data_IF_491449515465
#
_entry.id   IF_491449515465
#
_cell.length_a   1.000
_cell.length_b   1.000
_cell.length_c   1.000
_cell.angle_alpha   90.00
_cell.angle_beta   90.00
_cell.angle_gamma   90.00
#
_symmetry.space_group_name_H-M   'P 1'
#
loop_
_entity.id
_entity.type
_entity.pdbx_description
1 polymer ?
#
# COMPACT_ATOMS: atom_id res chain seq x y z
N UNK A 1 23.12 60.28 16.15
CA UNK A 1 21.81 59.77 16.42
C UNK A 1 20.64 59.14 15.72
N UNK A 2 19.95 59.93 15.27
CA UNK A 2 19.09 60.32 14.35
C UNK A 2 18.60 59.22 12.66
N UNK A 3 20.23 58.91 12.19
CA UNK A 3 20.14 57.79 11.41
C UNK A 3 19.98 56.36 11.61
N UNK A 4 20.78 56.14 13.16
CA UNK A 4 20.68 54.46 13.51
C UNK A 4 19.16 54.15 13.76
N UNK A 5 18.05 55.09 13.81
CA UNK A 5 16.70 55.07 14.30
C UNK A 5 16.10 54.76 12.92
N UNK A 6 15.85 55.18 12.08
CA UNK A 6 15.82 55.03 10.38
C UNK A 6 15.86 53.70 9.94
N UNK A 7 17.82 53.43 10.15
CA UNK A 7 17.69 52.19 9.71
C UNK A 7 17.11 51.01 10.82
N UNK A 8 16.84 51.01 11.94
CA UNK A 8 16.03 50.17 12.85
C UNK A 8 14.47 49.75 12.32
N UNK A 9 14.09 51.11 12.16
CA UNK A 9 12.67 50.85 11.47
C UNK A 9 12.39 50.38 10.07
N UNK A 10 13.67 50.50 8.99
CA UNK A 10 13.05 49.99 7.76
C UNK A 10 13.49 47.90 7.91
N UNK A 11 14.19 47.87 8.79
CA UNK A 11 14.67 46.86 9.20
C UNK A 11 13.52 45.53 9.78
N UNK A 12 12.52 46.14 10.40
CA UNK A 12 11.03 45.30 10.89
C UNK A 12 10.16 45.15 10.09
N UNK A 13 10.35 46.25 8.71
CA UNK A 13 9.13 45.96 7.74
C UNK A 13 9.36 44.79 6.89
N UNK A 14 10.45 44.37 6.52
CA UNK A 14 10.81 42.99 5.70
C UNK A 14 10.43 41.69 6.47
N UNK A 15 10.19 41.91 7.66
CA UNK A 15 9.10 40.69 8.38
C UNK A 15 8.11 40.26 8.51
N UNK A 16 7.37 41.26 7.95
CA UNK A 16 5.90 41.30 7.66
C UNK A 16 5.09 40.34 6.81
N UNK A 17 5.92 40.14 5.61
CA UNK A 17 5.03 38.71 4.83
C UNK A 17 4.92 37.55 4.97
N UNK A 18 4.11 37.01 6.09
CA UNK A 18 3.73 35.71 6.18
C UNK A 18 2.72 35.80 5.93
N UNK A 19 3.16 35.09 4.50
CA UNK A 19 2.08 34.51 3.98
C UNK A 19 1.07 33.57 4.01
N UNK A 20 0.31 33.96 5.25
CA UNK A 20 -0.77 32.60 6.05
C UNK A 20 -1.38 32.11 4.41
N UNK A 21 -0.91 30.52 3.68
CA UNK A 21 -2.34 30.03 3.12
C UNK A 21 -2.83 29.33 3.73
N UNK A 22 -4.34 30.04 3.95
CA UNK A 22 -5.36 29.16 4.85
C UNK A 22 -5.85 28.07 3.94
N UNK A 23 -5.48 26.81 3.84
CA UNK A 23 -5.83 25.63 3.21
C UNK A 23 -7.44 25.95 3.61
N UNK A 24 -8.48 26.06 2.65
CA UNK A 24 -9.87 25.96 2.77
C UNK A 24 -9.72 24.09 3.10
N UNK A 25 -10.53 23.20 3.51
CA UNK A 25 -10.50 21.85 3.69
C UNK A 25 -11.77 22.04 3.16
N UNK A 26 -12.33 21.77 2.45
CA UNK A 26 -14.21 21.68 1.79
C UNK A 26 -14.31 20.26 2.62
N UNK A 27 -15.05 20.55 3.87
CA UNK A 27 -15.55 19.35 4.33
C UNK A 27 -17.09 18.98 3.87
N UNK A 28 -17.19 18.34 2.18
CA UNK A 28 -18.70 18.12 1.68
C UNK A 28 -18.89 16.58 2.40
N UNK A 29 -19.39 16.79 3.51
CA UNK A 29 -19.79 15.79 4.45
C UNK A 29 -20.97 15.31 4.20
N UNK A 30 -21.31 14.46 2.93
CA UNK A 30 -22.14 14.20 2.32
C UNK A 30 -22.26 12.54 2.38
N UNK A 31 -22.41 11.88 3.11
CA UNK A 31 -22.16 10.35 4.01
C UNK A 31 -23.23 9.81 2.74
N UNK A 32 -22.45 9.82 1.83
CA UNK A 32 -23.33 9.14 0.87
C UNK A 32 -22.53 7.20 0.79
N UNK A 33 -22.72 6.28 0.71
CA UNK A 33 -22.32 5.12 0.63
C UNK A 33 -21.41 4.78 -0.33
N UNK A 34 -20.59 5.50 -1.07
CA UNK A 34 -19.89 5.78 -2.32
C UNK A 34 -18.71 5.07 -2.00
N UNK A 35 -18.84 3.89 -2.59
CA UNK A 35 -17.36 2.87 -2.92
C UNK A 35 -16.75 3.87 -3.80
N UNK A 36 -15.89 4.23 -2.96
CA UNK A 36 -14.48 4.68 -3.68
C UNK A 36 -13.65 4.27 -4.37
N UNK A 37 -13.30 4.84 -5.58
CA UNK A 37 -12.30 3.99 -6.42
C UNK A 37 -10.94 4.44 -6.70
N UNK A 38 -10.04 3.85 -6.59
CA UNK A 38 -8.49 4.44 -7.28
C UNK A 38 -8.35 3.64 -8.47
N UNK A 39 -8.36 4.72 -8.93
CA UNK A 39 -7.53 4.31 -10.37
C UNK A 39 -5.89 4.79 -10.59
N UNK A 40 -4.63 3.86 -10.58
CA UNK A 40 -3.42 3.96 -10.86
C UNK A 40 -3.49 3.94 -12.30
N UNK A 41 -1.99 3.94 -12.87
CA UNK A 41 -2.03 3.64 -14.72
C UNK A 41 -2.33 2.00 -15.03
N UNK A 42 -2.76 1.18 -13.69
CA UNK A 42 -2.97 -0.34 -14.54
C UNK A 42 -3.23 -0.81 -13.67
N UNK A 43 -3.73 -0.58 -12.06
CA UNK A 43 -5.11 -0.95 -11.51
C UNK A 43 -6.00 0.21 -11.10
N UNK A 44 -7.03 -0.40 -10.74
CA UNK A 44 -7.99 -0.18 -10.29
C UNK A 44 -8.57 -0.99 -9.29
N UNK A 45 -9.12 -0.53 -7.94
CA UNK A 45 -9.72 -1.22 -6.89
C UNK A 45 -10.37 -0.07 -6.17
N UNK A 46 -11.20 -0.91 -5.39
CA UNK A 46 -12.33 0.18 -4.34
C UNK A 46 -11.11 -0.37 -3.08
N UNK A 47 -11.88 0.99 -2.31
CA UNK A 47 -10.86 1.59 -0.82
C UNK A 47 -12.20 1.05 -0.27
N UNK A 48 -11.59 0.39 1.16
CA UNK A 48 -12.72 0.02 2.22
C UNK A 48 -13.14 1.20 3.08
N UNK A 49 -14.21 1.18 3.46
CA UNK A 49 -14.66 2.16 4.35
C UNK A 49 -13.27 2.10 5.64
N UNK A 50 -13.23 2.94 5.93
CA UNK A 50 -11.80 3.93 7.19
C UNK A 50 -10.37 3.31 6.68
N UNK A 51 -10.03 3.47 5.13
CA UNK A 51 -9.01 3.68 4.66
C UNK A 51 -8.57 4.29 4.06
N UNK A 52 -7.52 4.82 3.66
CA UNK A 52 -7.10 6.09 2.96
C UNK A 52 -5.95 5.59 1.95
N UNK A 53 -5.91 6.20 0.81
CA UNK A 53 -4.37 6.13 0.13
C UNK A 53 -3.09 7.05 0.85
N UNK A 54 -2.17 6.53 0.60
CA UNK A 54 -1.01 7.26 0.79
C UNK A 54 -0.13 7.52 -0.65
N UNK A 55 -0.51 9.13 -0.98
CA UNK A 55 -0.09 9.25 -2.31
C UNK A 55 1.51 9.38 -2.04
N UNK A 56 2.79 9.47 -0.71
CA UNK A 56 3.58 9.34 -0.38
C UNK A 56 4.48 8.47 -0.79
N UNK A 57 4.59 7.99 -2.26
CA UNK A 57 5.42 6.82 -2.34
C UNK A 57 6.80 7.58 -3.27
N UNK A 58 7.64 7.97 -2.56
CA UNK A 58 8.96 8.39 -3.14
C UNK A 58 10.20 7.79 -3.78
N UNK A 59 10.01 6.09 -3.36
CA UNK A 59 10.57 5.47 -4.07
C UNK A 59 9.48 4.36 -5.47
N UNK A 60 8.28 4.82 -5.64
CA UNK A 60 7.28 4.28 -6.48
C UNK A 60 7.44 2.91 -6.16
N UNK A 61 7.84 2.40 -5.62
CA UNK A 61 7.69 0.57 -5.13
C UNK A 61 6.03 0.27 -5.33
N UNK A 62 5.38 0.87 -4.60
CA UNK A 62 3.64 0.50 -4.59
C UNK A 62 3.26 1.37 -6.02
N UNK A 63 2.19 0.41 -6.57
CA UNK A 63 1.70 1.03 -7.91
C UNK A 63 0.07 1.94 -7.08
N UNK A 64 -0.12 0.55 -5.24
CA UNK A 64 -1.28 1.50 -4.50
C UNK A 64 -0.84 1.29 -2.98
N UNK A 65 -0.68 1.98 -2.48
CA UNK A 65 -0.51 2.10 -0.66
C UNK A 65 -2.02 2.56 0.02
N UNK A 66 -2.39 1.65 0.68
CA UNK A 66 -3.81 1.84 1.74
C UNK A 66 -3.39 1.89 3.11
N UNK A 67 -4.07 2.75 3.83
CA UNK A 67 -3.52 2.60 5.52
C UNK A 67 -5.11 2.65 6.06
N UNK A 68 -5.44 1.90 6.95
CA UNK A 68 -6.81 2.50 7.89
C UNK A 68 -6.18 3.61 8.38
N UNK A 69 -7.71 4.22 9.03
CA UNK A 69 -7.66 5.82 9.84
C UNK A 69 -6.93 5.70 11.24
N UNK A 70 -6.51 4.51 11.87
CA UNK A 70 -5.73 4.66 12.99
C UNK A 70 -4.15 4.24 12.73
N UNK A 71 -3.74 4.16 11.25
CA UNK A 71 -2.62 4.24 10.78
C UNK A 71 -1.53 3.37 11.26
N UNK A 72 -2.49 1.74 11.64
CA UNK A 72 -1.86 0.93 12.54
C UNK A 72 -1.62 -0.72 11.29
N UNK A 73 -2.41 -0.23 9.88
CA UNK A 73 -2.37 -1.59 9.12
C UNK A 73 -1.99 -0.87 7.50
N UNK A 74 -1.63 -1.76 7.01
CA UNK A 74 -1.53 -1.28 6.04
C UNK A 74 -2.14 -2.74 4.55
N UNK A 75 -2.16 -1.92 3.56
CA UNK A 75 -2.41 -2.93 2.06
C UNK A 75 -1.78 -2.23 1.13
N UNK A 76 -0.65 -2.59 0.22
CA UNK A 76 -0.03 -2.21 -0.72
C UNK A 76 0.01 -3.27 -1.63
N UNK A 77 -0.03 -2.84 -2.56
CA UNK A 77 0.32 -3.67 -4.26
C UNK A 77 1.48 -3.03 -4.69
N UNK A 78 2.42 -3.61 -4.96
CA UNK A 78 3.74 -3.72 -5.20
C UNK A 78 3.78 -4.40 -6.66
N UNK A 79 3.67 -3.44 -8.18
CA UNK A 79 3.91 -4.41 -9.56
C UNK A 79 5.18 -5.36 -9.66
N UNK A 80 4.99 -6.41 -10.56
CA UNK A 80 6.11 -7.58 -10.31
C UNK A 80 6.36 -7.24 -11.89
N UNK A 81 7.77 -7.35 -12.17
CA UNK A 81 8.16 -7.21 -13.24
C UNK A 81 9.05 -8.56 -13.93
N UNK A 82 8.11 -9.16 -14.85
CA UNK A 82 8.55 -10.20 -15.07
C UNK A 82 9.62 -9.89 -16.29
N UNK A 83 10.74 -10.55 -16.73
CA UNK A 83 11.45 -10.63 -17.82
C UNK A 83 10.80 -11.57 -18.99
N UNK A 84 11.17 -11.31 -20.01
CA UNK A 84 10.60 -12.23 -21.18
C UNK A 84 10.54 -13.86 -21.21
N UNK A 85 11.55 -13.86 -20.84
CA UNK A 85 11.38 -15.35 -20.72
C UNK A 85 10.87 -15.70 -19.49
N UNK A 86 10.59 -15.56 -18.76
CA UNK A 86 9.43 -15.76 -17.85
C UNK A 86 7.65 -15.26 -17.98
N UNK A 87 7.54 -14.90 -19.01
CA UNK A 87 6.80 -14.43 -19.98
C UNK A 87 6.08 -15.23 -20.48
N UNK A 88 7.19 -16.46 -21.19
CA UNK A 88 6.63 -17.58 -22.07
C UNK A 88 6.07 -18.74 -21.19
N UNK A 89 6.16 -18.75 -19.89
CA UNK A 89 5.73 -19.80 -19.50
C UNK A 89 4.35 -19.52 -19.30
N UNK A 90 3.57 -21.10 -18.51
CA UNK A 90 2.31 -20.92 -17.95
C UNK A 90 2.24 -20.41 -16.74
N UNK A 91 0.64 -19.87 -16.84
CA UNK A 91 0.68 -18.70 -15.79
C UNK A 91 0.73 -19.24 -13.90
N UNK A 92 0.89 -20.84 -13.98
CA UNK A 92 0.70 -21.32 -12.72
C UNK A 92 2.24 -21.55 -12.67
N UNK A 93 3.41 -21.54 -13.37
CA UNK A 93 4.39 -21.23 -13.43
C UNK A 93 4.80 -20.24 -13.26
N UNK A 94 4.72 -19.35 -13.54
CA UNK A 94 4.71 -17.80 -13.14
C UNK A 94 4.39 -17.69 -11.96
N UNK A 95 3.70 -18.05 -11.46
CA UNK A 95 2.87 -17.85 -10.02
C UNK A 95 3.97 -18.77 -9.03
N UNK A 96 4.15 -19.74 -9.40
CA UNK A 96 5.14 -20.45 -8.72
C UNK A 96 6.42 -20.00 -8.52
N UNK A 97 7.02 -18.93 -9.50
CA UNK A 97 8.37 -18.63 -9.87
C UNK A 97 7.95 -17.42 -8.96
N UNK A 98 7.35 -16.31 -9.08
CA UNK A 98 7.14 -15.43 -8.16
C UNK A 98 6.90 -15.21 -6.89
N UNK A 99 5.94 -16.52 -6.25
CA UNK A 99 6.08 -16.92 -4.82
C UNK A 99 7.85 -17.19 -4.85
N UNK A 100 8.19 -17.82 -5.20
CA UNK A 100 9.44 -18.42 -4.77
C UNK A 100 10.49 -17.21 -4.83
N UNK A 101 10.41 -16.27 -5.33
CA UNK A 101 11.21 -15.27 -5.73
C UNK A 101 11.21 -13.96 -4.16
N UNK A 102 9.74 -14.35 -3.94
CA UNK A 102 9.43 -13.76 -3.11
C UNK A 102 9.69 -13.91 -1.15
N UNK A 103 9.57 -15.75 -0.89
CA UNK A 103 9.76 -15.91 -0.17
C UNK A 103 11.16 -16.04 0.19
N UNK A 104 11.89 -16.66 -1.12
CA UNK A 104 13.41 -16.43 -0.71
C UNK A 104 14.12 -14.82 -0.64
N UNK A 105 13.32 -14.01 -0.95
CA UNK A 105 14.10 -12.32 -0.49
C UNK A 105 13.36 -12.08 0.94
N UNK A 106 12.51 -12.57 1.33
CA UNK A 106 11.91 -12.44 2.67
C UNK A 106 13.15 -13.42 3.34
N UNK A 107 13.37 -14.30 3.34
CA UNK A 107 13.86 -15.39 3.97
C UNK A 107 15.84 -14.60 4.13
N UNK A 108 16.13 -14.46 3.20
CA UNK A 108 17.52 -14.13 3.30
C UNK A 108 17.14 -12.15 3.82
N UNK A 109 16.26 -11.76 3.85
CA UNK A 109 16.44 -10.53 4.59
C UNK A 109 15.94 -9.93 5.95
N UNK A 110 15.15 -10.65 6.27
CA UNK A 110 14.42 -10.79 7.77
C UNK A 110 15.12 -11.58 8.70
N UNK A 111 15.97 -11.26 9.70
CA UNK A 111 15.72 -11.78 10.70
C UNK A 111 15.35 -13.43 11.49
N UNK A 112 14.13 -13.03 11.06
CA UNK A 112 13.16 -13.99 11.15
C UNK A 112 12.14 -14.28 10.13
N UNK A 113 11.80 -15.63 9.64
CA UNK A 113 11.17 -15.99 8.50
C UNK A 113 10.42 -17.07 8.79
N UNK A 114 9.32 -17.66 8.97
CA UNK A 114 8.44 -18.58 8.63
C UNK A 114 6.71 -18.33 7.59
N UNK A 115 7.11 -19.64 7.42
CA UNK A 115 6.10 -19.56 5.97
C UNK A 115 4.86 -20.47 7.11
N UNK A 116 3.66 -19.71 7.01
CA UNK A 116 2.58 -20.39 7.98
C UNK A 116 1.63 -21.20 7.24
N UNK A 117 1.22 -20.66 5.61
CA UNK A 117 0.57 -20.97 5.16
C UNK A 117 0.55 -20.52 3.54
N UNK A 118 0.06 -21.53 2.33
CA UNK A 118 0.07 -21.53 1.44
C UNK A 118 -1.23 -21.16 1.10
N UNK A 119 -2.13 -20.99 0.13
CA UNK A 119 -3.44 -21.09 -0.40
C UNK A 119 -3.33 -21.04 -1.79
N UNK A 120 -3.75 -21.79 -2.89
CA UNK A 120 -4.40 -21.08 -4.31
C UNK A 120 -6.12 -20.92 -4.19
N UNK A 121 -6.45 -19.38 -4.56
CA UNK A 121 -7.44 -18.80 -4.68
C UNK A 121 -8.55 -18.81 -5.94
N UNK A 122 -9.68 -19.13 -5.78
CA UNK A 122 -10.88 -19.01 -6.58
C UNK A 122 -11.23 -18.22 -6.86
N UNK A 123 -10.38 -17.45 -8.44
CA UNK A 123 -10.78 -16.07 -8.71
C UNK A 123 -10.64 -15.62 -10.36
N UNK A 124 -11.13 -14.54 -11.05
CA UNK A 124 -11.10 -14.47 -12.19
C UNK A 124 -9.62 -14.57 -12.73
N UNK A 125 -8.61 -14.30 -12.03
CA UNK A 125 -7.26 -14.39 -12.19
C UNK A 125 -6.71 -15.62 -11.12
N UNK A 126 -5.27 -15.96 -12.08
CA UNK A 126 -4.58 -16.83 -10.82
C UNK A 126 -3.82 -15.83 -9.73
N UNK A 127 -4.58 -16.69 -8.75
CA UNK A 127 -4.41 -15.91 -7.38
C UNK A 127 -3.62 -16.90 -6.60
N UNK A 128 -2.79 -16.34 -5.54
CA UNK A 128 -1.95 -17.21 -4.40
C UNK A 128 -1.82 -16.60 -3.34
N UNK A 129 -2.43 -17.17 -2.09
CA UNK A 129 -2.17 -16.50 -1.08
C UNK A 129 -0.98 -17.19 -0.03
N UNK A 130 0.12 -16.60 0.53
CA UNK A 130 1.00 -16.81 1.37
C UNK A 130 0.59 -16.19 2.84
N UNK A 131 0.24 -16.34 3.97
CA UNK A 131 0.68 -15.93 5.11
C UNK A 131 2.28 -16.84 5.76
N UNK A 132 2.92 -15.31 6.69
CA UNK A 132 3.69 -15.80 6.92
C UNK A 132 4.16 -14.85 7.96
N UNK A 133 5.55 -15.43 8.84
CA UNK A 133 6.10 -14.65 10.36
C UNK A 133 7.21 -13.46 9.99
N UNK A 134 7.25 -12.09 9.53
CA UNK A 134 8.50 -11.76 9.68
C UNK A 134 8.77 -10.83 10.95
N UNK A 135 10.20 -11.57 11.55
CA UNK A 135 10.47 -10.42 12.82
C UNK A 135 9.44 -10.31 13.57
N UNK A 136 8.76 -11.15 13.73
CA UNK A 136 7.52 -11.31 15.17
C UNK A 136 5.73 -10.90 14.29
N UNK A 137 5.83 -10.21 13.05
CA UNK A 137 5.02 -9.74 12.45
C UNK A 137 4.54 -10.76 11.71
N UNK A 138 3.21 -11.04 11.80
CA UNK A 138 1.86 -11.60 10.87
C UNK A 138 1.65 -11.07 9.81
N UNK A 139 1.87 -11.21 8.47
CA UNK A 139 1.72 -11.04 7.00
C UNK A 139 1.05 -11.72 6.15
N UNK A 140 0.39 -11.33 5.14
CA UNK A 140 -0.63 -11.89 4.16
C UNK A 140 -0.07 -11.53 2.67
N UNK A 141 0.41 -12.14 1.68
CA UNK A 141 0.54 -11.46 0.43
C UNK A 141 -0.03 -12.47 -0.22
N UNK A 142 -0.92 -11.41 -1.16
CA UNK A 142 -1.60 -12.26 -2.75
C UNK A 142 -0.84 -11.66 -3.91
N UNK A 143 -0.38 -13.29 -4.45
CA UNK A 143 0.17 -13.11 -5.63
C UNK A 143 -1.11 -13.10 -6.81
N UNK A 144 -1.04 -12.28 -7.77
CA UNK A 144 -1.80 -12.51 -8.88
C UNK A 144 -1.66 -11.61 -10.16
N UNK A 145 -2.14 -11.74 -10.89
CA UNK A 145 -2.30 -11.37 -12.30
C UNK A 145 -3.05 -12.23 -13.39
N UNK A 146 -3.05 -11.08 -14.71
CA UNK A 146 -3.72 -11.25 -16.15
C UNK A 146 -3.42 -11.83 -17.14
N UNK A 147 -2.08 -12.52 -16.93
CA UNK A 147 -0.71 -12.99 -17.72
C UNK A 147 0.25 -12.09 -18.22
N UNK A 148 -0.22 -10.72 -18.34
CA UNK A 148 0.65 -9.48 -18.38
C UNK A 148 1.39 -9.29 -17.67
N UNK A 149 -0.06 -8.74 -16.73
CA UNK A 149 0.79 -7.60 -15.64
C UNK A 149 0.33 -8.35 -14.19
N UNK A 150 1.41 -8.13 -13.38
CA UNK A 150 1.56 -9.44 -12.14
C UNK A 150 2.05 -8.11 -10.80
N UNK A 151 1.01 -8.74 -9.80
CA UNK A 151 1.29 -7.87 -8.43
C UNK A 151 1.91 -8.49 -7.16
N UNK A 152 1.82 -8.13 -6.36
CA UNK A 152 1.99 -8.73 -4.64
C UNK A 152 0.64 -7.78 -4.26
N UNK A 153 -0.41 -8.09 -3.37
CA UNK A 153 -0.28 -7.45 -2.38
C UNK A 153 -0.78 -7.81 -0.98
N UNK A 154 0.59 -6.85 -0.54
CA UNK A 154 0.76 -7.29 0.97
C UNK A 154 -0.23 -6.36 2.21
N UNK A 155 -0.21 -7.23 2.56
CA UNK A 155 -1.33 -6.88 4.35
C UNK A 155 -0.37 -7.17 5.27
N UNK A 156 -0.13 -6.05 6.06
CA UNK A 156 0.35 -5.99 7.22
C UNK A 156 0.13 -4.88 8.63
N UNK A 157 0.60 -5.15 10.03
CA UNK A 157 0.62 -4.26 11.03
C UNK A 157 1.53 -3.39 11.23
N UNK A 158 1.45 -2.26 11.22
CA UNK A 158 2.81 -1.30 11.54
C UNK A 158 3.74 -2.27 12.88
N UNK A 159 5.12 -2.15 12.62
CA UNK A 159 5.94 -2.41 13.47
C UNK A 159 5.74 -2.38 15.08
N UNK A 160 5.39 -1.31 15.54
CA UNK A 160 4.66 -0.75 16.94
C UNK A 160 3.27 -1.33 17.33
N UNK A 161 2.64 -2.44 16.36
CA UNK A 161 1.25 -2.62 16.75
C UNK A 161 1.15 -3.95 16.67
N UNK A 162 0.68 -4.59 18.00
CA UNK A 162 0.57 -5.86 18.62
C UNK A 162 -0.88 -6.30 18.35
N UNK A 163 -1.35 -6.29 16.86
CA UNK A 163 -2.79 -7.12 16.71
C UNK A 163 -3.49 -7.92 16.97
N UNK A 164 -4.96 -8.27 17.42
CA UNK A 164 -5.15 -9.49 17.80
C UNK A 164 -5.44 -10.25 17.18
N UNK A 165 -6.00 -11.99 17.54
CA UNK A 165 -6.30 -12.73 15.97
C UNK A 165 -7.24 -11.80 15.36
N UNK A 166 -8.42 -11.52 16.12
CA UNK A 166 -9.68 -10.72 15.46
C UNK A 166 -9.17 -9.89 14.08
N UNK A 167 -8.36 -8.70 14.93
CA UNK A 167 -7.77 -8.08 13.68
C UNK A 167 -6.72 -8.28 12.68
N UNK A 168 -6.40 -9.13 12.82
CA UNK A 168 -5.20 -10.00 11.84
C UNK A 168 -6.34 -10.48 10.54
N UNK A 169 -7.77 -11.10 11.22
CA UNK A 169 -8.41 -12.07 10.43
C UNK A 169 -9.21 -10.95 9.83
N UNK A 170 -9.89 -9.88 10.44
CA UNK A 170 -10.34 -8.64 9.61
C UNK A 170 -9.70 -8.19 8.77
N UNK A 171 -7.75 -7.83 9.20
CA UNK A 171 -7.17 -7.04 8.03
C UNK A 171 -7.10 -8.37 6.78
N UNK A 172 -6.93 -9.38 6.90
CA UNK A 172 -6.81 -10.35 5.62
C UNK A 172 -7.84 -10.72 5.01
N UNK A 173 -9.08 -10.58 5.96
CA UNK A 173 -10.57 -10.42 5.08
C UNK A 173 -10.92 -8.86 4.30
N UNK A 174 -10.11 -7.62 4.62
CA UNK A 174 -10.33 -6.72 3.93
C UNK A 174 -9.85 -6.74 2.68
N UNK A 175 -7.99 -6.90 2.84
CA UNK A 175 -7.30 -7.19 1.40
C UNK A 175 -7.87 -8.48 0.66
N UNK A 176 -8.60 -9.54 1.20
CA UNK A 176 -9.62 -10.24 0.46
C UNK A 176 -10.05 -9.75 -1.00
N UNK A 177 -10.97 -8.75 -0.10
CA UNK A 177 -12.40 -8.09 -0.83
C UNK A 177 -11.76 -6.70 -1.55
N UNK A 178 -10.43 -6.45 -1.45
CA UNK A 178 -10.32 -5.28 -1.98
C UNK A 178 -9.46 -5.77 -3.43
N UNK A 179 -8.45 -7.19 -3.26
CA UNK A 179 -7.80 -8.13 -4.29
C UNK A 179 -8.86 -8.14 -5.04
N UNK A 180 -10.12 -8.86 -4.64
CA UNK A 180 -11.07 -9.42 -5.60
C UNK A 180 -12.02 -8.37 -6.39
N UNK A 181 -11.47 -6.82 -5.96
CA UNK A 181 -12.69 -6.09 -6.34
C UNK A 181 -12.11 -5.41 -7.44
N UNK A 182 -10.41 -5.70 -7.52
CA UNK A 182 -9.26 -5.04 -8.43
C UNK A 182 -9.52 -5.73 -9.71
N UNK A 183 -9.07 -4.25 -10.90
CA UNK A 183 -9.17 -4.65 -12.00
C UNK A 183 -7.77 -4.16 -12.63
N UNK A 184 -7.28 -5.29 -13.50
CA UNK A 184 -5.87 -5.06 -13.99
C UNK A 184 -6.20 -4.10 -15.26
N UNK A 185 -6.17 -3.09 -15.74
CA UNK A 185 -6.30 -2.14 -17.05
C UNK A 185 -5.25 -2.32 -18.09
#
# INVERSE_FOLDING_TARGET
MKKIEIFLLLFILIFSFGCSSSSETTQNNTQTSEISYITTNNLKVTIPSGWKEIKDNYEQIYELWLVNDNSNASISFIPIILNSELMEKSETEKIELIKKIITTKRQNTADEFELLSEQNMDSKYYMKSLQFIINNSIQNSIIFGDGKKYYECLAYFNKNYQPSDSEIEELFSIQNTVVQSSTIE
#
